data_IF_076748924794
#
_entry.id   IF_076748924794
#
_cell.length_a   1.000
_cell.length_b   1.000
_cell.length_c   1.000
_cell.angle_alpha   90.00
_cell.angle_beta   90.00
_cell.angle_gamma   90.00
#
_symmetry.space_group_name_H-M   'P 1'
#
loop_
_entity.id
_entity.type
_entity.pdbx_description
1 polymer ?
#
# COMPACT_ATOMS: atom_id res chain seq x y z
N UNK A 1 -31.61 -23.21 -26.29
CA UNK A 1 -32.19 -22.70 -25.05
C UNK A 1 -31.19 -21.15 -24.69
N UNK A 2 -32.22 -20.58 -24.51
CA UNK A 2 -31.67 -18.88 -24.28
C UNK A 2 -31.85 -19.15 -22.15
N UNK A 3 -30.41 -19.17 -22.14
CA UNK A 3 -30.13 -19.42 -20.30
C UNK A 3 -31.11 -18.37 -19.86
N UNK A 4 -32.06 -18.42 -19.07
CA UNK A 4 -32.66 -17.28 -18.16
C UNK A 4 -31.19 -16.50 -17.40
N UNK A 5 -31.69 -15.55 -17.13
CA UNK A 5 -30.39 -14.76 -16.50
C UNK A 5 -30.75 -15.02 -15.16
N UNK A 6 -30.02 -15.55 -14.01
CA UNK A 6 -30.25 -15.21 -12.68
C UNK A 6 -30.07 -13.76 -12.08
N UNK A 7 -31.20 -13.50 -11.38
CA UNK A 7 -31.76 -11.88 -10.77
C UNK A 7 -31.17 -11.77 -9.49
N UNK A 8 -30.08 -10.72 -9.59
CA UNK A 8 -29.48 -10.16 -8.40
C UNK A 8 -29.77 -8.86 -8.14
N UNK A 9 -29.75 -8.31 -6.91
CA UNK A 9 -29.22 -6.91 -6.68
C UNK A 9 -28.13 -6.36 -7.40
N UNK A 10 -27.39 -6.77 -6.63
CA UNK A 10 -26.00 -6.56 -7.11
C UNK A 10 -25.31 -7.51 -7.75
N UNK A 11 -24.09 -7.41 -8.33
CA UNK A 11 -23.30 -8.12 -9.04
C UNK A 11 -21.84 -7.34 -8.71
N UNK A 12 -21.25 -8.33 -7.73
CA UNK A 12 -19.43 -7.98 -7.86
C UNK A 12 -18.39 -8.39 -8.43
N UNK A 13 -17.65 -8.04 -9.10
CA UNK A 13 -16.55 -8.39 -10.29
C UNK A 13 -14.80 -8.29 -9.29
N UNK A 14 -14.60 -9.39 -8.53
CA UNK A 14 -13.70 -9.27 -7.90
C UNK A 14 -13.51 -9.51 -6.17
N UNK A 15 -12.83 -9.91 -5.65
CA UNK A 15 -12.89 -10.36 -3.89
C UNK A 15 -12.35 -9.51 -3.71
N UNK A 16 -11.13 -8.67 -3.93
CA UNK A 16 -10.04 -7.64 -3.11
C UNK A 16 -11.42 -7.13 -1.96
N UNK A 17 -10.20 -5.98 -1.68
CA UNK A 17 -10.70 -5.31 -0.66
C UNK A 17 -11.96 -4.22 -0.91
N UNK A 18 -12.39 -3.63 -1.69
CA UNK A 18 -12.95 -3.15 -2.66
C UNK A 18 -14.35 -4.26 -2.87
N UNK A 19 -14.49 -5.56 -3.58
CA UNK A 19 -14.99 -6.06 -3.65
C UNK A 19 -15.78 -6.85 -2.54
N UNK A 20 -15.01 -7.32 -1.56
CA UNK A 20 -15.69 -8.00 -0.07
C UNK A 20 -16.40 -7.12 0.70
N UNK A 21 -15.95 -5.64 0.69
CA UNK A 21 -16.34 -4.95 1.48
C UNK A 21 -17.99 -3.98 1.00
N UNK A 22 -18.07 -4.36 -0.13
CA UNK A 22 -18.96 -3.82 -0.74
C UNK A 22 -19.96 -4.49 -1.06
N UNK A 23 -19.62 -5.90 -1.62
CA UNK A 23 -20.78 -6.93 -0.99
C UNK A 23 -21.45 -7.02 0.12
N UNK A 24 -20.19 -7.42 1.49
CA UNK A 24 -20.54 -7.35 2.63
C UNK A 24 -21.49 -6.36 3.02
N UNK A 25 -21.48 -4.91 2.74
CA UNK A 25 -22.28 -4.15 2.96
C UNK A 25 -23.65 -3.80 2.19
N UNK A 26 -23.94 -4.46 0.85
CA UNK A 26 -25.03 -4.78 -0.03
C UNK A 26 -25.92 -5.33 0.83
N UNK A 27 -25.08 -6.85 1.14
CA UNK A 27 -26.10 -8.45 1.67
C UNK A 27 -26.00 -7.68 3.37
N UNK A 28 -25.91 -6.88 4.22
CA UNK A 28 -25.85 -6.05 5.20
C UNK A 28 -27.08 -5.13 5.07
N UNK A 29 -27.59 -4.80 4.44
CA UNK A 29 -29.12 -4.34 3.91
C UNK A 29 -30.30 -4.73 3.34
N UNK A 30 -29.66 -6.57 3.39
CA UNK A 30 -30.77 -6.99 2.85
C UNK A 30 -30.60 -7.28 1.15
N UNK A 31 -29.95 -7.10 0.57
CA UNK A 31 -29.12 -6.48 -1.03
C UNK A 31 -29.09 -8.52 -1.53
N UNK A 32 -29.91 -8.85 -2.22
CA UNK A 32 -29.32 -10.14 -3.03
C UNK A 32 -28.04 -10.06 -3.48
N UNK A 33 -26.61 -10.87 -3.26
CA UNK A 33 -25.85 -10.16 -4.00
C UNK A 33 -25.10 -11.79 -4.18
N UNK A 34 -24.21 -11.26 -5.42
CA UNK A 34 -23.12 -12.47 -6.51
C UNK A 34 -22.11 -10.79 -6.16
N UNK A 35 -21.08 -12.52 -5.74
CA UNK A 35 -19.76 -11.90 -5.96
C UNK A 35 -18.77 -12.78 -6.97
N UNK A 36 -18.14 -12.48 -8.07
CA UNK A 36 -17.28 -13.50 -9.22
C UNK A 36 -16.19 -13.20 -8.72
N UNK A 37 -15.44 -14.35 -8.89
CA UNK A 37 -13.92 -13.99 -8.24
C UNK A 37 -12.92 -15.05 -9.79
N UNK A 38 -12.45 -14.66 -10.35
CA UNK A 38 -11.68 -15.54 -11.43
C UNK A 38 -10.11 -16.66 -10.55
N UNK A 39 -9.60 -15.77 -9.84
CA UNK A 39 -8.90 -16.71 -9.17
C UNK A 39 -9.15 -17.72 -8.02
N UNK A 40 -7.90 -18.83 -7.83
CA UNK A 40 -8.55 -20.28 -7.16
C UNK A 40 -8.81 -19.40 -5.66
N UNK A 41 -7.93 -17.79 -5.45
CA UNK A 41 -8.27 -17.46 -3.99
C UNK A 41 -9.10 -16.58 -3.93
N UNK A 42 -9.68 -16.28 -2.86
CA UNK A 42 -10.47 -14.58 -2.46
C UNK A 42 -9.59 -14.38 -1.91
N UNK A 43 -9.67 -12.46 -1.94
CA UNK A 43 -9.14 -11.76 -1.08
C UNK A 43 -8.19 -10.90 -2.05
N UNK A 44 -8.02 -11.37 -3.35
CA UNK A 44 -7.23 -10.01 -4.68
C UNK A 44 -5.92 -10.20 -4.38
N UNK A 45 -5.43 -9.29 -4.13
CA UNK A 45 -3.52 -8.81 -4.55
C UNK A 45 -3.55 -8.51 -3.04
N UNK A 46 -4.50 -7.73 -2.55
CA UNK A 46 -3.81 -7.44 -1.14
C UNK A 46 -3.76 -8.91 -0.16
N UNK A 47 -4.77 -9.95 -0.01
CA UNK A 47 -4.27 -11.18 0.81
C UNK A 47 -3.24 -11.77 -0.06
N UNK A 48 -3.18 -11.63 -1.15
CA UNK A 48 -2.77 -12.86 -2.34
C UNK A 48 -0.95 -12.42 -2.67
N UNK A 49 -0.55 -11.41 -3.27
CA UNK A 49 0.19 -11.18 -4.11
C UNK A 49 0.98 -9.62 -3.32
N UNK A 50 -0.06 -9.28 -2.65
CA UNK A 50 0.68 -7.01 -1.90
C UNK A 50 0.74 -7.13 -0.59
N UNK A 51 0.02 -6.66 -0.04
CA UNK A 51 -0.49 -5.53 1.54
C UNK A 51 -0.07 -7.13 2.40
N UNK A 52 -0.85 -7.92 2.89
CA UNK A 52 -0.55 -8.85 4.04
C UNK A 52 0.68 -9.75 3.32
N UNK A 53 1.56 -10.13 2.50
CA UNK A 53 2.19 -11.15 2.26
C UNK A 53 3.86 -10.01 2.37
N UNK A 54 3.54 -9.00 1.58
CA UNK A 54 5.04 -8.31 2.20
C UNK A 54 5.37 -7.62 3.69
N UNK A 55 4.08 -6.96 4.15
CA UNK A 55 4.07 -6.64 5.29
C UNK A 55 4.46 -8.21 6.76
N UNK A 56 4.00 -9.72 6.21
CA UNK A 56 4.67 -10.71 7.27
C UNK A 56 5.79 -10.65 6.86
N UNK A 57 6.21 -10.83 4.99
CA UNK A 57 7.64 -10.79 4.79
C UNK A 57 9.00 -9.79 5.77
N UNK A 58 8.20 -8.37 6.29
CA UNK A 58 9.07 -7.65 6.83
C UNK A 58 8.87 -8.16 8.53
N UNK A 59 8.12 -8.77 8.70
CA UNK A 59 8.13 -8.78 10.29
C UNK A 59 9.29 -10.55 10.45
N UNK A 60 9.06 -11.12 9.52
CA UNK A 60 9.85 -12.35 9.36
C UNK A 60 11.57 -11.69 9.29
N UNK A 61 11.79 -11.01 8.07
CA UNK A 61 12.75 -10.21 8.13
C UNK A 61 13.67 -9.42 9.48
N UNK A 62 12.49 -8.98 10.08
CA UNK A 62 13.21 -8.11 10.84
C UNK A 62 13.18 -8.81 12.25
N UNK A 63 12.43 -10.39 12.44
CA UNK A 63 12.84 -10.80 13.12
C UNK A 63 14.03 -11.99 13.26
N UNK A 64 14.46 -12.85 11.90
CA UNK A 64 15.92 -13.34 11.29
C UNK A 64 16.74 -11.95 11.74
N UNK A 65 17.02 -11.04 11.00
CA UNK A 65 18.28 -10.46 11.55
C UNK A 65 18.52 -9.69 12.21
N UNK A 66 17.53 -10.40 13.25
CA UNK A 66 18.08 -9.65 14.89
C UNK A 66 18.17 -8.02 15.00
N UNK A 67 17.91 -7.42 13.97
CA UNK A 67 18.42 -5.48 13.66
C UNK A 67 17.64 -5.06 15.26
N UNK A 68 16.42 -5.23 15.91
CA UNK A 68 16.06 -4.76 17.15
C UNK A 68 16.91 -5.30 18.36
N UNK A 69 17.30 -6.52 18.04
CA UNK A 69 18.09 -7.42 19.54
C UNK A 69 19.71 -6.35 19.65
N UNK A 70 20.13 -6.52 18.21
CA UNK A 70 21.26 -5.66 17.96
C UNK A 70 21.52 -3.92 18.53
N UNK A 71 20.64 -3.51 18.17
CA UNK A 71 20.38 -1.99 18.29
C UNK A 71 20.47 -1.50 19.65
N UNK A 72 19.37 -2.30 20.90
CA UNK A 72 19.78 -2.50 22.32
C UNK A 72 20.86 -3.62 23.01
N UNK A 73 20.65 -4.24 22.83
CA UNK A 73 21.25 -5.25 23.77
C UNK A 73 22.84 -5.34 22.94
N UNK A 74 23.18 -4.66 22.02
CA UNK A 74 25.10 -5.36 21.50
C UNK A 74 25.23 -6.63 21.20
N UNK A 75 24.39 -6.80 20.71
CA UNK A 75 24.24 -8.76 20.58
C UNK A 75 23.77 -8.94 19.70
N UNK A 76 24.49 -9.87 17.96
CA UNK A 76 24.13 -10.33 17.36
C UNK A 76 23.39 -11.59 17.54
N UNK A 77 21.66 -11.03 17.19
CA UNK A 77 20.94 -12.44 17.51
C UNK A 77 20.82 -12.59 15.89
N UNK A 78 21.08 -12.83 15.04
CA UNK A 78 21.08 -12.88 13.74
C UNK A 78 21.32 -14.46 13.10
N UNK A 79 19.72 -14.88 12.82
CA UNK A 79 19.63 -16.26 12.51
C UNK A 79 19.69 -16.61 11.12
N UNK A 80 20.77 -15.57 10.42
CA UNK A 80 20.91 -15.54 8.61
C UNK A 80 21.45 -16.72 8.82
N UNK A 81 22.36 -17.06 9.24
CA UNK A 81 23.11 -18.57 9.20
C UNK A 81 21.93 -19.32 8.76
N UNK A 82 22.17 -20.06 8.35
CA UNK A 82 21.07 -21.29 8.25
C UNK A 82 19.56 -20.88 7.57
N UNK A 83 19.25 -19.79 7.91
CA UNK A 83 17.79 -19.27 6.86
C UNK A 83 17.50 -19.95 6.02
N UNK A 84 16.39 -21.04 5.74
CA UNK A 84 15.94 -21.20 4.30
C UNK A 84 14.79 -20.15 3.86
N UNK A 85 14.83 -20.18 2.55
CA UNK A 85 13.21 -19.47 1.98
C UNK A 85 12.32 -19.79 2.57
N UNK A 86 11.77 -21.52 2.78
CA UNK A 86 11.14 -22.23 3.52
C UNK A 86 10.79 -21.09 5.18
N UNK A 87 11.94 -21.12 5.76
CA UNK A 87 11.95 -20.41 7.19
C UNK A 87 11.46 -18.98 6.61
N UNK A 88 11.45 -18.52 5.75
CA UNK A 88 11.17 -16.91 5.31
C UNK A 88 10.10 -17.01 5.40
N UNK A 89 9.67 -17.67 4.45
CA UNK A 89 8.11 -17.84 3.89
C UNK A 89 7.10 -18.12 4.57
N UNK A 90 7.39 -19.37 5.71
CA UNK A 90 6.35 -19.95 6.18
C UNK A 90 5.37 -19.12 7.00
N UNK A 91 5.77 -18.13 7.63
CA UNK A 91 4.35 -17.12 8.33
C UNK A 91 3.88 -16.19 7.55
N UNK A 92 4.41 -16.02 6.48
CA UNK A 92 3.51 -15.78 5.49
C UNK A 92 2.62 -16.60 4.77
N UNK A 93 2.74 -17.69 4.67
CA UNK A 93 1.74 -19.02 4.08
C UNK A 93 1.09 -18.42 5.41
N UNK A 94 0.85 -19.03 6.73
CA UNK A 94 0.25 -18.85 7.47
C UNK A 94 -1.11 -18.36 7.60
N UNK A 95 -0.54 -16.94 7.63
CA UNK A 95 -1.48 -15.80 7.71
C UNK A 95 -2.15 -15.40 6.48
N UNK A 96 -1.63 -15.52 5.39
CA UNK A 96 -2.11 -15.66 3.85
C UNK A 96 -3.59 -16.46 3.89
N UNK A 97 -3.36 -18.14 4.52
CA UNK A 97 -4.49 -18.67 4.95
C UNK A 97 -4.86 -18.44 5.62
N UNK A 98 -4.95 -18.19 6.35
CA UNK A 98 -6.03 -17.36 8.01
C UNK A 98 -6.74 -16.33 7.71
N UNK A 99 -6.18 -15.05 6.49
CA UNK A 99 -7.15 -14.28 5.94
C UNK A 99 -8.16 -14.61 4.89
N UNK A 100 -7.41 -15.37 4.04
CA UNK A 100 -8.65 -16.13 3.04
C UNK A 100 -9.79 -17.18 4.11
N UNK A 101 -9.44 -17.85 4.68
CA UNK A 101 -10.10 -18.26 5.65
C UNK A 101 -11.59 -17.58 6.28
N UNK A 102 -11.22 -16.19 6.64
CA UNK A 102 -11.63 -14.85 7.06
C UNK A 102 -12.71 -14.34 5.82
N UNK A 103 -12.30 -14.36 5.14
CA UNK A 103 -13.43 -13.77 4.16
C UNK A 103 -13.93 -14.77 3.12
N UNK A 104 -13.74 -15.97 2.92
CA UNK A 104 -14.71 -16.98 2.88
C UNK A 104 -15.99 -17.08 4.03
N UNK A 105 -15.37 -16.74 5.67
CA UNK A 105 -16.89 -17.26 6.44
C UNK A 105 -17.39 -15.86 6.19
N UNK A 106 -17.08 -14.59 5.94
CA UNK A 106 -17.40 -13.12 6.16
C UNK A 106 -18.70 -13.49 4.66
N UNK A 107 -18.16 -13.79 3.99
CA UNK A 107 -19.11 -14.05 2.25
C UNK A 107 -20.23 -14.73 2.36
N UNK A 108 -20.11 -16.05 3.17
CA UNK A 108 -20.41 -17.50 3.75
C UNK A 108 -22.19 -16.48 4.93
N UNK A 109 -21.03 -15.57 5.74
CA UNK A 109 -22.17 -15.13 6.85
C UNK A 109 -23.00 -14.22 6.86
N UNK A 110 -22.81 -13.30 5.40
CA UNK A 110 -23.61 -12.35 4.56
C UNK A 110 -24.52 -12.91 3.54
N UNK A 111 -24.46 -14.21 3.24
CA UNK A 111 -25.20 -14.80 2.19
C UNK A 111 -24.63 -14.78 1.17
N UNK A 112 -23.65 -14.27 0.67
CA UNK A 112 -23.32 -13.81 -0.23
C UNK A 112 -22.97 -15.14 -1.42
N UNK A 113 -23.81 -15.06 -2.51
CA UNK A 113 -23.48 -16.58 -4.17
C UNK A 113 -22.08 -16.47 -4.67
N UNK A 114 -21.59 -16.75 -4.03
CA UNK A 114 -19.84 -16.95 -4.61
C UNK A 114 -19.86 -17.47 -5.92
N UNK A 115 -19.23 -16.41 -6.75
CA UNK A 115 -19.41 -17.73 -8.02
C UNK A 115 -17.92 -17.51 -8.78
N UNK A 116 -17.32 -19.24 -8.71
CA UNK A 116 -16.32 -18.78 -9.74
C UNK A 116 -16.39 -18.71 -10.81
N UNK A 117 -15.24 -18.09 -11.40
CA UNK A 117 -14.89 -17.70 -13.36
C UNK A 117 -14.37 -16.34 -13.44
N UNK A 118 -14.20 -15.98 -14.84
CA UNK A 118 -13.94 -15.09 -15.38
C UNK A 118 -15.21 -13.73 -16.14
N UNK A 119 -15.63 -13.11 -15.37
CA UNK A 119 -16.95 -11.82 -15.64
C UNK A 119 -16.37 -11.79 -16.68
N UNK A 120 -17.14 -11.06 -17.68
CA UNK A 120 -17.16 -10.14 -18.60
C UNK A 120 -18.85 -9.98 -19.50
N UNK A 121 -18.84 -8.18 -19.23
CA UNK A 121 -20.23 -7.77 -19.60
C UNK A 121 -20.80 -8.50 -20.79
N UNK A 122 -22.15 -8.99 -20.83
CA UNK A 122 -22.79 -9.27 -22.16
C UNK A 122 -23.52 -7.88 -22.59
N UNK A 123 -24.10 -6.92 -21.38
CA UNK A 123 -24.46 -5.86 -22.03
C UNK A 123 -24.54 -5.00 -20.64
N UNK A 124 -24.87 -3.56 -19.93
CA UNK A 124 -24.89 -3.11 -19.01
C UNK A 124 -25.12 -3.40 -17.82
N UNK A 125 -26.14 -4.41 -17.81
CA UNK A 125 -27.18 -5.40 -16.81
C UNK A 125 -27.33 -6.67 -16.62
N UNK A 126 -25.78 -7.07 -17.58
CA UNK A 126 -25.98 -8.69 -17.65
C UNK A 126 -24.65 -9.33 -17.74
N UNK A 127 -24.14 -9.69 -16.70
CA UNK A 127 -22.57 -10.43 -16.87
C UNK A 127 -22.71 -12.01 -17.36
N UNK A 128 -21.82 -12.30 -17.94
CA UNK A 128 -21.79 -13.50 -18.15
C UNK A 128 -20.41 -14.17 -17.59
N UNK A 129 -20.05 -15.32 -16.87
CA UNK A 129 -19.21 -15.53 -15.92
C UNK A 129 -18.88 -17.10 -16.47
N UNK A 130 -17.65 -17.31 -17.26
CA UNK A 130 -16.94 -18.19 -17.66
C UNK A 130 -15.94 -19.02 -17.02
N UNK A 131 -16.47 -20.39 -16.27
CA UNK A 131 -15.49 -21.16 -16.18
C UNK A 131 -15.34 -22.46 -16.10
N UNK A 132 -14.38 -23.74 -15.26
CA UNK A 132 -14.93 -25.10 -15.90
C UNK A 132 -16.56 -25.57 -15.79
N UNK A 133 -17.02 -25.92 -16.29
CA UNK A 133 -18.48 -26.56 -16.96
C UNK A 133 -19.12 -25.08 -17.99
N UNK A 134 -20.70 -24.95 -18.25
CA UNK A 134 -21.46 -23.97 -18.62
C UNK A 134 -21.28 -22.56 -17.94
N UNK A 135 -21.20 -21.93 -18.69
CA UNK A 135 -21.39 -20.55 -18.64
C UNK A 135 -22.76 -19.79 -18.01
N UNK A 136 -22.57 -19.33 -16.76
CA UNK A 136 -23.54 -18.72 -16.09
C UNK A 136 -23.44 -17.00 -16.66
N UNK A 137 -24.84 -16.53 -16.25
CA UNK A 137 -25.19 -15.65 -16.50
C UNK A 137 -25.95 -14.79 -15.52
N UNK A 138 -25.92 -14.02 -15.20
CA UNK A 138 -26.17 -13.26 -14.01
C UNK A 138 -26.71 -11.81 -14.48
N UNK A 139 -27.39 -11.43 -13.89
CA UNK A 139 -28.38 -9.56 -14.28
C UNK A 139 -28.71 -9.03 -12.93
N UNK A 140 -28.00 -7.93 -12.79
CA UNK A 140 -28.18 -7.07 -11.58
C UNK A 140 -28.43 -5.61 -12.20
N UNK A 141 -29.44 -5.04 -11.03
CA UNK A 141 -29.31 -3.49 -11.15
C UNK A 141 -28.40 -2.23 -11.23
N UNK A 142 -27.63 -2.99 -10.66
CA UNK A 142 -26.12 -2.27 -10.00
C UNK A 142 -24.93 -3.52 -10.37
N UNK A 143 -23.57 -2.91 -10.74
CA UNK A 143 -22.69 -3.83 -10.61
C UNK A 143 -21.38 -2.94 -10.07
N UNK A 144 -20.92 -3.50 -9.70
CA UNK A 144 -19.63 -3.13 -8.84
C UNK A 144 -18.20 -3.93 -9.22
N UNK A 145 -17.42 -3.29 -10.40
CA UNK A 145 -16.08 -3.44 -10.62
C UNK A 145 -14.97 -3.36 -9.50
N UNK A 146 -14.64 -4.46 -8.98
CA UNK A 146 -13.82 -3.97 -7.95
C UNK A 146 -12.14 -5.20 -8.81
N UNK A 147 -11.98 -5.62 -9.70
CA UNK A 147 -11.05 -6.01 -10.37
C UNK A 147 -9.48 -5.91 -9.65
N UNK A 148 -9.20 -4.77 -9.44
CA UNK A 148 -8.17 -4.32 -9.05
C UNK A 148 -6.65 -4.04 -10.07
N UNK A 149 -5.57 -4.08 -9.77
CA UNK A 149 -4.53 -4.16 -10.20
C UNK A 149 -3.69 -5.36 -10.19
N UNK A 150 -2.36 -5.48 -11.36
CA UNK A 150 -1.18 -5.90 -11.50
C UNK A 150 -0.09 -5.21 -11.40
N UNK A 151 0.85 -6.20 -11.46
CA UNK A 151 2.32 -5.24 -11.65
C UNK A 151 2.14 -5.43 -13.28
N UNK A 152 2.74 -3.63 -13.59
CA UNK A 152 3.07 -3.81 -14.74
C UNK A 152 4.40 -4.64 -15.54
N UNK A 153 4.24 -5.63 -16.53
CA UNK A 153 5.31 -6.36 -17.17
C UNK A 153 5.31 -6.25 -18.54
N UNK A 154 6.41 -5.02 -18.14
CA UNK A 154 7.40 -4.64 -19.83
C UNK A 154 7.48 -5.52 -20.59
N UNK A 155 6.88 -5.81 -22.29
CA UNK A 155 7.17 -6.87 -22.86
C UNK A 155 9.21 -7.06 -23.06
N UNK A 156 9.71 -5.75 -23.18
CA UNK A 156 11.25 -5.67 -23.04
C UNK A 156 12.34 -6.73 -21.93
N UNK A 157 11.41 -6.89 -20.87
CA UNK A 157 11.89 -7.30 -19.88
C UNK A 157 11.92 -8.94 -19.83
N UNK A 158 13.07 -10.10 -19.69
CA UNK A 158 12.50 -11.47 -19.79
C UNK A 158 12.26 -11.97 -18.31
N UNK A 159 11.06 -11.64 -17.61
CA UNK A 159 10.48 -12.06 -16.60
C UNK A 159 11.05 -13.82 -16.42
N UNK A 160 11.37 -14.50 -15.72
CA UNK A 160 11.64 -15.66 -15.53
C UNK A 160 10.61 -16.36 -13.99
N UNK A 161 10.73 -15.39 -13.25
CA UNK A 161 10.34 -15.69 -11.97
C UNK A 161 11.16 -16.76 -11.43
N UNK A 162 12.46 -16.32 -11.48
CA UNK A 162 13.53 -17.62 -10.83
C UNK A 162 14.14 -16.22 -10.26
N UNK A 163 15.06 -15.38 -11.37
CA UNK A 163 16.08 -14.39 -11.55
C UNK A 163 16.03 -12.81 -11.96
N UNK A 164 14.71 -12.15 -12.52
CA UNK A 164 13.50 -11.90 -12.63
C UNK A 164 12.65 -11.79 -12.70
N UNK A 165 12.02 -10.69 -11.61
CA UNK A 165 10.79 -10.91 -10.17
C UNK A 165 10.07 -9.30 -10.66
N UNK A 166 9.10 -9.48 -10.75
CA UNK A 166 8.23 -8.78 -10.32
C UNK A 166 6.90 -8.47 -9.14
N UNK A 167 6.36 -7.34 -8.33
CA UNK A 167 6.32 -8.04 -6.87
C UNK A 167 5.18 -8.87 -6.33
N UNK A 168 4.71 -9.27 -7.44
CA UNK A 168 3.92 -10.76 -6.90
C UNK A 168 4.52 -11.86 -7.09
N UNK A 169 5.21 -11.89 -8.16
CA UNK A 169 6.31 -13.63 -8.28
C UNK A 169 7.21 -13.31 -7.36
N UNK A 170 7.96 -12.44 -6.77
CA UNK A 170 9.04 -12.51 -5.85
C UNK A 170 8.13 -13.20 -4.45
N UNK A 171 6.87 -13.49 -4.34
CA UNK A 171 6.92 -13.96 -3.28
C UNK A 171 6.54 -15.25 -3.34
N UNK A 172 7.27 -16.37 -4.30
CA UNK A 172 7.49 -17.62 -4.98
C UNK A 172 8.93 -17.77 -5.07
N UNK A 173 9.84 -17.49 -4.55
CA UNK A 173 10.99 -17.19 -4.85
C UNK A 173 11.51 -18.34 -4.06
N UNK A 174 12.26 -19.14 -4.59
CA UNK A 174 12.79 -20.76 -3.93
C UNK A 174 14.16 -20.61 -3.22
N UNK A 175 14.47 -19.31 -3.12
CA UNK A 175 16.14 -19.09 -2.57
C UNK A 175 16.33 -17.27 -1.93
N UNK A 176 17.01 -17.81 -0.69
CA UNK A 176 17.30 -16.08 -0.54
C UNK A 176 18.35 -15.42 -1.45
N UNK A 177 18.44 -14.81 -2.25
CA UNK A 177 19.53 -14.23 -3.42
C UNK A 177 20.80 -13.55 -2.05
N UNK A 178 22.44 -13.29 -3.02
CA UNK A 178 22.98 -12.88 -2.44
C UNK A 178 22.87 -11.21 -2.60
N UNK A 179 22.51 -11.05 -3.72
CA UNK A 179 22.53 -9.82 -4.60
C UNK A 179 21.13 -9.40 -5.40
N UNK A 180 20.89 -8.39 -5.71
CA UNK A 180 19.52 -7.97 -5.79
C UNK A 180 19.47 -6.74 -6.54
N UNK A 181 19.25 -6.33 -7.75
CA UNK A 181 18.59 -4.99 -8.34
C UNK A 181 17.30 -4.84 -8.19
N UNK A 182 16.73 -4.09 -6.98
CA UNK A 182 15.33 -3.29 -7.28
C UNK A 182 15.18 -2.27 -8.19
N UNK A 183 14.46 -2.49 -9.32
CA UNK A 183 13.90 -1.18 -10.22
C UNK A 183 12.58 -0.72 -9.44
N UNK A 184 12.75 1.14 -9.33
CA UNK A 184 11.69 2.02 -8.65
C UNK A 184 11.68 1.81 -7.29
N UNK A 185 11.98 3.25 -7.47
CA UNK A 185 12.38 3.78 -5.73
C UNK A 185 10.98 4.47 -5.20
N UNK A 186 9.71 3.60 -5.61
CA UNK A 186 8.60 3.51 -5.05
C UNK A 186 8.34 3.03 -3.59
N UNK A 187 7.03 3.11 -3.36
CA UNK A 187 6.32 2.70 -1.66
C UNK A 187 6.79 0.39 -2.21
N UNK A 188 6.90 0.02 -3.06
CA UNK A 188 6.94 -1.55 -2.84
C UNK A 188 8.87 -2.39 -3.53
N UNK A 189 9.01 -0.93 -4.00
CA UNK A 189 10.58 -1.34 -4.46
C UNK A 189 11.56 -0.50 -2.69
N UNK A 190 11.14 0.45 -2.52
CA UNK A 190 11.52 0.48 -0.93
C UNK A 190 11.09 -0.58 0.18
N UNK A 191 10.30 -0.59 0.03
CA UNK A 191 9.65 -2.04 1.34
C UNK A 191 10.58 -3.45 1.13
N UNK A 192 10.44 -3.84 -0.35
CA UNK A 192 11.47 -5.12 -0.66
C UNK A 192 13.16 -4.71 -0.34
N UNK A 193 13.64 -3.55 -0.87
CA UNK A 193 14.56 -3.33 -0.60
C UNK A 193 15.21 -3.10 0.79
N UNK A 194 14.70 -2.42 1.46
CA UNK A 194 14.65 -2.62 3.26
C UNK A 194 14.64 -4.37 3.54
N UNK A 195 13.71 -4.97 3.64
CA UNK A 195 13.36 -6.42 3.96
C UNK A 195 14.64 -7.21 3.53
N UNK A 196 14.80 -7.13 1.92
CA UNK A 196 16.20 -8.12 1.33
C UNK A 196 17.47 -7.19 2.09
N UNK A 197 17.50 -6.03 2.33
CA UNK A 197 18.71 -5.35 2.85
C UNK A 197 19.20 -5.21 4.72
N UNK A 198 17.62 -6.03 5.07
CA UNK A 198 17.66 -6.28 6.72
C UNK A 198 18.03 -7.59 6.90
N UNK A 199 17.42 -8.56 5.87
CA UNK A 199 18.39 -10.16 5.42
C UNK A 199 19.66 -9.97 5.33
N UNK A 200 20.59 -8.91 5.33
CA UNK A 200 21.67 -9.14 4.00
C UNK A 200 21.98 -9.32 2.95
N UNK A 201 21.11 -9.13 2.56
CA UNK A 201 21.43 -9.01 0.82
C UNK A 201 21.50 -7.95 0.45
N UNK A 202 22.57 -8.06 -0.65
CA UNK A 202 23.13 -6.88 -1.24
C UNK A 202 22.69 -5.96 -2.24
N UNK A 203 21.79 -5.10 -2.13
CA UNK A 203 20.76 -4.29 -2.96
C UNK A 203 20.90 -3.63 -3.01
N UNK A 204 20.68 -2.95 -4.70
CA UNK A 204 21.06 -1.83 -5.54
C UNK A 204 19.69 -1.23 -5.93
N UNK A 205 18.95 -0.34 -5.47
CA UNK A 205 18.26 0.25 -5.76
C UNK A 205 18.14 1.19 -7.17
N UNK A 206 17.64 0.75 -8.35
CA UNK A 206 17.78 2.11 -9.45
C UNK A 206 16.37 2.88 -9.65
N UNK A 207 16.25 4.30 -9.52
CA UNK A 207 15.44 4.68 -9.97
C UNK A 207 15.99 5.95 -11.01
N UNK A 208 14.61 5.99 -12.02
CA UNK A 208 15.22 7.28 -12.82
C UNK A 208 14.84 8.89 -12.20
N UNK A 209 14.30 8.83 -10.96
CA UNK A 209 14.16 10.16 -10.16
C UNK A 209 14.99 10.21 -9.15
N UNK A 210 15.30 11.84 -8.89
CA UNK A 210 16.73 11.93 -8.23
C UNK A 210 16.27 11.86 -6.55
N UNK A 211 15.05 11.09 -6.03
CA UNK A 211 14.74 10.69 -4.42
C UNK A 211 13.68 9.17 -4.63
N UNK A 212 13.79 8.81 -3.60
CA UNK A 212 13.06 7.72 -3.22
C UNK A 212 11.58 8.22 -2.64
N UNK A 213 10.43 7.88 -3.24
CA UNK A 213 9.11 8.43 -2.80
C UNK A 213 8.62 9.99 -2.56
N UNK A 214 8.90 10.14 -4.15
CA UNK A 214 9.05 11.87 -4.73
C UNK A 214 7.65 12.47 -3.93
N UNK A 215 6.20 12.00 -3.22
CA UNK A 215 4.84 11.97 -2.77
C UNK A 215 5.04 12.40 -1.33
N UNK A 216 6.45 11.70 -0.75
CA UNK A 216 6.52 12.59 0.97
C UNK A 216 6.75 13.51 1.12
N UNK A 217 6.98 13.73 2.38
CA UNK A 217 7.78 15.02 2.53
C UNK A 217 8.97 14.77 2.58
N UNK A 218 10.35 15.62 2.05
CA UNK A 218 11.17 15.54 2.09
C UNK A 218 11.91 15.09 3.10
N UNK A 219 11.74 15.56 4.05
CA UNK A 219 12.86 15.28 5.17
C UNK A 219 12.75 13.82 6.12
N UNK A 220 11.02 13.55 5.51
CA UNK A 220 10.63 11.86 5.99
C UNK A 220 11.54 10.79 4.82
N UNK A 221 11.64 10.88 3.23
CA UNK A 221 12.38 10.46 2.28
C UNK A 221 13.70 10.14 2.65
N UNK A 222 14.44 11.38 2.88
CA UNK A 222 15.82 11.34 3.46
C UNK A 222 16.07 10.70 4.05
N UNK A 223 15.60 11.00 5.32
CA UNK A 223 15.41 9.40 6.81
C UNK A 223 15.39 8.12 6.28
N UNK A 224 14.64 7.98 5.49
CA UNK A 224 14.85 6.68 5.13
C UNK A 224 15.79 6.13 4.32
N UNK A 225 16.01 7.41 3.37
CA UNK A 225 17.72 7.04 2.56
C UNK A 225 18.43 6.72 3.46
N UNK A 226 19.20 7.86 4.52
CA UNK A 226 20.05 7.25 5.29
C UNK A 226 20.16 5.91 6.16
N UNK A 227 18.54 5.79 6.23
CA UNK A 227 18.45 4.59 7.24
C UNK A 227 18.98 3.00 6.14
N UNK A 228 18.55 3.07 4.63
CA UNK A 228 18.53 2.36 3.92
C UNK A 228 19.80 2.40 3.74
N UNK A 229 21.29 2.89 3.27
CA UNK A 229 22.03 3.42 3.14
C UNK A 229 23.27 2.86 4.50
N UNK A 230 22.87 2.91 5.34
CA UNK A 230 22.92 2.41 6.99
C UNK A 230 22.56 0.35 7.07
N UNK A 231 22.14 0.43 6.19
CA UNK A 231 21.47 -1.15 6.12
C UNK A 231 22.29 -1.28 4.49
N UNK A 232 23.34 -0.76 3.74
CA UNK A 232 24.44 -0.90 2.76
C UNK A 232 23.56 -1.40 1.33
N UNK A 233 22.23 -0.77 1.56
CA UNK A 233 21.67 -0.28 -0.02
C UNK A 233 22.56 0.78 -0.84
N UNK A 234 22.62 0.50 -2.03
CA UNK A 234 23.56 1.27 -2.59
C UNK A 234 22.01 1.82 -3.57
N UNK A 235 22.50 3.03 -4.02
CA UNK A 235 21.45 4.33 -4.46
C UNK A 235 21.60 4.30 -6.23
N UNK A 236 21.37 4.34 -6.57
CA UNK A 236 21.21 4.64 -8.48
C UNK A 236 20.04 4.90 -9.08
N UNK A 237 20.46 6.38 -8.68
CA UNK A 237 19.48 7.77 -8.96
C UNK A 237 19.74 8.36 -10.31
N UNK A 238 18.61 8.81 -11.39
CA UNK A 238 18.71 9.10 -12.24
C UNK A 238 19.30 8.76 -13.51
N UNK A 239 19.20 6.96 -12.97
CA UNK A 239 19.66 6.34 -13.86
C UNK A 239 18.53 5.07 -14.64
N UNK A 240 18.60 5.30 -16.14
CA UNK A 240 17.40 4.18 -16.40
C UNK A 240 17.95 3.09 -17.30
N UNK A 241 17.48 2.03 -16.78
CA UNK A 241 17.99 0.73 -17.68
C UNK A 241 17.49 0.70 -19.22
N UNK A 242 18.61 0.41 -19.90
CA UNK A 242 18.27 0.01 -21.12
C UNK A 242 18.47 -1.18 -21.42
N UNK A 243 19.06 -2.17 -20.74
CA UNK A 243 19.10 -3.58 -21.16
C UNK A 243 19.12 -4.51 -19.99
N UNK A 244 17.89 -5.65 -19.78
CA UNK A 244 18.88 -6.81 -18.61
C UNK A 244 19.20 -8.02 -20.02
N UNK A 245 19.34 -8.90 -19.15
CA UNK A 245 20.55 -10.25 -19.66
C UNK A 245 20.41 -11.19 -18.68
N UNK A 246 19.95 -12.51 -18.98
CA UNK A 246 20.99 -13.44 -17.80
C UNK A 246 22.45 -13.74 -18.58
N UNK A 247 23.18 -13.92 -17.22
CA UNK A 247 24.44 -14.53 -17.45
C UNK A 247 24.51 -15.71 -16.43
N UNK A 248 25.73 -16.65 -16.70
CA UNK A 248 25.95 -17.53 -16.00
C UNK A 248 25.88 -17.48 -14.61
N UNK A 249 25.70 -16.48 -13.84
CA UNK A 249 25.76 -16.39 -12.75
C UNK A 249 24.78 -15.77 -11.73
N UNK A 250 23.91 -15.48 -12.88
CA UNK A 250 22.78 -14.19 -12.73
C UNK A 250 22.35 -13.39 -13.66
N UNK A 251 22.31 -11.89 -13.21
CA UNK A 251 22.03 -10.78 -14.01
C UNK A 251 22.54 -9.92 -14.43
N UNK A 252 22.78 -9.07 -15.54
CA UNK A 252 23.51 -8.19 -15.84
C UNK A 252 22.71 -7.15 -16.58
N UNK A 253 22.43 -5.71 -15.48
CA UNK A 253 21.67 -5.17 -16.12
C UNK A 253 22.41 -3.62 -16.71
N UNK A 254 21.99 -3.22 -17.70
CA UNK A 254 23.21 -1.68 -18.26
C UNK A 254 22.02 -1.16 -18.50
N UNK A 255 23.08 0.40 -18.09
CA UNK A 255 22.02 1.26 -18.05
C UNK A 255 21.85 2.58 -19.54
N UNK A 256 21.30 3.58 -19.81
CA UNK A 256 21.16 4.40 -20.41
C UNK A 256 22.03 5.30 -20.87
N UNK A 257 23.37 5.09 -19.51
CA UNK A 257 24.69 6.25 -19.27
C UNK A 257 25.46 5.19 -19.93
N UNK A 258 25.41 3.95 -20.32
CA UNK A 258 26.53 3.03 -20.60
C UNK A 258 27.24 2.43 -19.38
N UNK A 259 26.93 2.63 -18.32
CA UNK A 259 27.02 1.77 -16.97
C UNK A 259 26.33 0.61 -16.70
N UNK A 260 27.02 -0.27 -15.62
CA UNK A 260 26.32 -1.86 -15.77
C UNK A 260 26.56 -1.94 -14.72
N UNK A 261 25.05 -3.42 -13.97
CA UNK A 261 25.38 -3.88 -12.85
C UNK A 261 25.33 -4.90 -13.05
N UNK A 262 25.91 -5.76 -12.01
CA UNK A 262 26.14 -7.31 -11.90
C UNK A 262 25.21 -7.88 -10.69
N UNK A 263 23.72 -8.77 -10.45
CA UNK A 263 23.73 -9.16 -9.56
C UNK A 263 23.18 -10.54 -9.68
N UNK A 264 22.85 -11.17 -8.38
CA UNK A 264 21.62 -12.54 -8.45
C UNK A 264 20.44 -12.55 -9.27
N UNK A 265 19.45 -11.42 -8.54
CA UNK A 265 18.01 -11.46 -9.21
C UNK A 265 18.44 -10.21 -9.49
N UNK A 266 17.04 -9.55 -9.83
CA UNK A 266 16.42 -8.29 -10.31
C UNK A 266 14.60 -8.66 -9.73
N UNK A 267 14.37 -7.47 -8.89
CA UNK A 267 12.74 -7.42 -9.23
C UNK A 267 12.47 -6.29 -9.48
N UNK A 268 11.33 -5.62 -10.01
CA UNK A 268 10.90 -4.79 -10.93
C UNK A 268 9.16 -4.49 -10.52
N UNK A 269 9.52 -3.10 -9.34
CA UNK A 269 8.31 -2.40 -8.84
C UNK A 269 8.23 -1.25 -9.86
N UNK A 270 8.02 -1.54 -10.88
CA UNK A 270 8.23 -0.02 -11.66
C UNK A 270 7.20 0.64 -12.09
N UNK A 271 5.45 -0.36 -11.07
CA UNK A 271 4.47 0.14 -11.43
C UNK A 271 3.30 -0.89 -11.48
N UNK A 272 1.95 -0.52 -11.42
CA UNK A 272 1.04 -1.42 -11.08
C UNK A 272 -0.05 -0.94 -12.57
N UNK A 273 -1.43 -1.38 -13.19
CA UNK A 273 -1.74 -1.33 -14.36
C UNK A 273 -3.12 -1.94 -13.71
N UNK A 274 -4.53 -1.62 -14.33
CA UNK A 274 -5.97 -1.55 -13.64
C UNK A 274 -5.95 -3.02 -14.54
N UNK A 275 -7.04 -4.09 -13.89
CA UNK A 275 -7.23 -5.41 -14.61
C UNK A 275 -8.76 -5.18 -15.18
N UNK A 276 -8.35 -4.79 -16.37
CA UNK A 276 -9.56 -4.60 -17.18
C UNK A 276 -9.56 -5.56 -17.93
N UNK A 277 -8.91 -6.16 -18.69
CA UNK A 277 -8.38 -7.50 -19.75
C UNK A 277 -9.46 -8.21 -19.69
N UNK A 278 -10.36 -8.55 -20.68
CA UNK A 278 -11.43 -9.56 -20.91
C UNK A 278 -12.52 -8.99 -20.50
N UNK A 279 -12.99 -8.14 -20.18
CA UNK A 279 -14.38 -7.69 -19.16
C UNK A 279 -15.37 -7.34 -20.38
N UNK A 280 -14.50 -6.58 -21.42
CA UNK A 280 -15.34 -6.12 -22.49
C UNK A 280 -16.64 -4.92 -22.32
N UNK A 281 -15.59 -3.91 -21.28
CA UNK A 281 -16.20 -2.70 -20.79
C UNK A 281 -16.84 -1.90 -22.00
N UNK A 282 -16.39 -1.76 -22.93
CA UNK A 282 -17.21 -1.17 -23.90
C UNK A 282 -18.35 -1.54 -24.32
N UNK A 283 -18.74 -3.05 -24.23
CA UNK A 283 -20.42 -2.97 -24.14
C UNK A 283 -21.24 -2.58 -22.85
N UNK A 284 -20.54 -2.46 -22.29
CA UNK A 284 -21.64 -1.61 -21.00
C UNK A 284 -21.32 0.09 -21.12
N UNK A 285 -20.52 0.45 -21.90
CA UNK A 285 -20.69 1.66 -22.26
C UNK A 285 -19.42 2.26 -21.05
N UNK A 286 -18.46 1.54 -20.35
CA UNK A 286 -17.73 2.07 -19.30
C UNK A 286 -16.58 2.55 -19.85
N UNK A 287 -16.31 3.88 -19.98
CA UNK A 287 -14.92 4.33 -20.62
C UNK A 287 -13.83 4.44 -19.15
N UNK A 288 -12.06 4.29 -19.94
CA UNK A 288 -11.26 3.89 -19.54
C UNK A 288 -10.50 5.34 -20.12
N UNK A 289 -9.51 5.49 -19.60
CA UNK A 289 -8.83 6.65 -19.62
C UNK A 289 -7.36 6.26 -20.07
N UNK A 290 -6.11 6.98 -20.84
CA UNK A 290 -5.01 6.69 -21.46
C UNK A 290 -3.95 5.75 -20.42
N UNK A 291 -4.61 5.98 -18.82
CA UNK A 291 -3.78 4.72 -17.95
C UNK A 291 -4.22 3.35 -17.94
N UNK A 292 -5.13 3.24 -18.58
CA UNK A 292 -6.06 1.97 -18.68
C UNK A 292 -6.50 1.63 -17.26
N UNK A 293 -7.11 3.13 -17.04
CA UNK A 293 -8.01 2.84 -15.38
C UNK A 293 -9.66 3.23 -15.43
N UNK A 294 -10.24 3.00 -14.82
CA UNK A 294 -12.07 2.71 -15.18
C UNK A 294 -11.94 4.50 -15.17
N UNK A 295 -12.80 5.23 -15.74
CA UNK A 295 -13.25 6.69 -15.03
C UNK A 295 -14.36 6.07 -14.23
N UNK A 296 -14.46 6.98 -13.16
CA UNK A 296 -15.60 7.43 -12.07
C UNK A 296 -15.96 8.67 -12.15
N UNK A 297 -16.93 9.02 -11.39
CA UNK A 297 -17.92 9.87 -10.92
C UNK A 297 -17.06 9.68 -9.22
N UNK A 298 -17.58 10.66 -8.65
CA UNK A 298 -17.42 11.03 -7.14
C UNK A 298 -18.25 10.20 -6.28
N UNK A 299 -18.99 9.57 -7.07
CA UNK A 299 -20.20 8.53 -6.41
C UNK A 299 -19.46 6.93 -6.36
N UNK A 300 -18.15 6.88 -7.32
CA UNK A 300 -17.61 5.99 -7.87
C UNK A 300 -18.19 5.55 -8.99
N UNK A 301 -19.93 5.57 -9.69
CA UNK A 301 -20.18 5.27 -10.75
C UNK A 301 -19.73 5.56 -12.08
N UNK A 302 -19.29 4.61 -13.37
CA UNK A 302 -18.52 4.54 -14.40
C UNK A 302 -19.24 6.10 -15.51
N UNK A 303 -18.94 5.80 -16.14
CA UNK A 303 -19.99 6.44 -17.70
C UNK A 303 -20.43 5.72 -17.83
N UNK A 304 -21.28 4.59 -17.09
CA UNK A 304 -22.34 3.56 -17.49
C UNK A 304 -23.55 3.97 -16.43
N UNK A 305 -24.84 4.12 -16.28
CA UNK A 305 -25.49 4.12 -15.30
C UNK A 305 -25.71 2.99 -15.04
N UNK A 306 -25.64 2.97 -13.29
CA UNK A 306 -25.85 1.65 -12.53
C UNK A 306 -24.50 0.32 -12.43
N UNK A 307 -23.12 1.32 -13.06
CA UNK A 307 -22.49 0.34 -13.20
C UNK A 307 -21.63 1.51 -12.72
N UNK A 308 -20.65 0.76 -11.23
CA UNK A 308 -19.83 1.20 -10.24
C UNK A 308 -18.88 0.48 -10.35
N UNK A 309 -17.19 1.02 -10.15
CA UNK A 309 -15.56 0.87 -9.32
C UNK A 309 -15.30 1.14 -8.61
N UNK A 310 -14.56 0.84 -7.89
CA UNK A 310 -13.80 1.02 -6.79
C UNK A 310 -12.36 0.15 -6.58
N UNK A 311 -11.67 0.55 -5.96
CA UNK A 311 -10.29 0.18 -5.59
C UNK A 311 -8.84 0.56 -6.64
N UNK A 312 -8.20 -0.22 -6.88
CA UNK A 312 -7.16 0.05 -7.50
C UNK A 312 -6.91 0.07 -9.41
N UNK A 313 -8.49 -0.72 -9.60
CA UNK A 313 -9.10 -0.33 -10.83
C UNK A 313 -9.32 1.34 -11.39
N UNK A 314 -9.76 1.82 -10.49
CA UNK A 314 -9.60 3.72 -11.04
C UNK A 314 -8.80 4.37 -10.37
N UNK A 315 -7.83 3.49 -9.86
CA UNK A 315 -6.34 4.33 -9.77
C UNK A 315 -5.86 4.37 -8.25
N UNK A 316 -5.88 5.62 -8.47
CA UNK A 316 -4.80 6.73 -6.76
C UNK A 316 -5.96 6.63 -5.73
N UNK A 317 -5.89 6.85 -4.68
CA UNK A 317 -4.59 6.50 -3.85
C UNK A 317 -4.32 4.85 -4.02
N UNK A 318 -4.87 3.57 -4.41
CA UNK A 318 -4.37 2.02 -4.93
C UNK A 318 -4.21 1.66 -3.24
N UNK A 319 -4.76 2.06 -1.80
CA UNK A 319 -4.47 1.70 -0.78
C UNK A 319 -5.82 0.40 0.05
N UNK A 320 -5.07 -0.23 0.09
CA UNK A 320 -5.85 -1.76 0.97
C UNK A 320 -7.29 -1.21 1.47
N UNK A 321 -6.90 -0.32 2.49
CA UNK A 321 -8.35 0.48 3.34
C UNK A 321 -9.15 1.82 2.81
N UNK A 322 -8.30 2.37 1.90
CA UNK A 322 -9.14 3.02 0.94
C UNK A 322 -10.03 2.48 0.16
N UNK A 323 -9.71 1.47 -0.34
CA UNK A 323 -10.13 0.47 -1.49
C UNK A 323 -11.62 -0.16 -1.05
N UNK A 324 -11.57 -0.78 0.04
CA UNK A 324 -12.92 -1.27 1.13
C UNK A 324 -13.46 0.01 1.60
N UNK A 325 -13.33 1.30 1.57
CA UNK A 325 -14.46 2.53 2.12
C UNK A 325 -15.10 3.18 0.29
N UNK A 326 -13.73 2.82 -0.54
CA UNK A 326 -14.95 3.11 -2.20
C UNK A 326 -15.55 2.26 -2.18
N UNK A 327 -15.42 0.46 -2.28
CA UNK A 327 -16.23 -0.57 -2.72
C UNK A 327 -18.02 -0.18 -1.22
N UNK A 328 -17.58 0.67 -0.02
CA UNK A 328 -18.88 0.71 0.79
C UNK A 328 -19.55 1.84 -0.12
N UNK A 329 -19.11 2.93 -0.31
CA UNK A 329 -19.78 4.08 -0.62
C UNK A 329 -20.09 3.82 -2.05
N UNK A 330 -19.67 3.30 -3.14
CA UNK A 330 -20.41 3.04 -4.15
C UNK A 330 -21.62 2.02 -4.16
N UNK A 331 -21.49 1.32 -3.24
CA UNK A 331 -22.38 0.71 -3.10
C UNK A 331 -23.91 1.73 -2.05
N UNK A 332 -23.36 2.12 -1.22
CA UNK A 332 -24.35 3.25 -0.75
C UNK A 332 -24.94 4.21 -1.50
N UNK A 333 -23.98 4.57 -2.21
CA UNK A 333 -24.80 5.23 -3.56
C UNK A 333 -25.37 4.54 -4.37
N UNK A 334 -25.30 3.06 -4.64
CA UNK A 334 -26.27 2.80 -5.80
C UNK A 334 -27.33 2.67 -5.59
N UNK A 335 -27.29 2.00 -3.94
CA UNK A 335 -28.86 1.63 -3.25
C UNK A 335 -29.28 2.65 -2.55
N UNK A 336 -28.75 4.13 -2.53
CA UNK A 336 -28.82 5.32 -1.60
C UNK A 336 -28.91 5.03 -0.18
N UNK A 337 -28.40 4.20 0.26
CA UNK A 337 -27.97 4.24 1.78
C UNK A 337 -27.62 5.60 2.75
N UNK A 338 -28.55 5.83 3.59
CA UNK A 338 -27.88 7.14 4.02
C UNK A 338 -26.47 6.64 5.19
N UNK A 339 -26.33 5.42 5.03
CA UNK A 339 -25.07 4.87 6.39
C UNK A 339 -23.69 6.01 6.18
N UNK A 340 -23.18 5.88 5.12
CA UNK A 340 -21.98 6.12 4.51
C UNK A 340 -22.08 7.19 3.18
N UNK A 341 -21.64 8.75 3.30
CA UNK A 341 -22.24 9.69 1.86
C UNK A 341 -20.78 10.07 1.13
N UNK A 342 -19.73 9.85 1.99
CA UNK A 342 -18.48 10.55 1.58
C UNK A 342 -17.33 9.75 2.49
N UNK A 343 -16.56 9.78 1.70
CA UNK A 343 -14.76 9.18 2.18
C UNK A 343 -13.98 10.52 3.12
N UNK A 344 -13.47 9.92 3.95
CA UNK A 344 -12.94 10.91 4.86
C UNK A 344 -11.81 11.38 4.00
N UNK A 345 -11.57 13.14 4.50
CA UNK A 345 -10.75 13.84 3.84
C UNK A 345 -9.15 14.11 3.95
N UNK A 346 -9.01 13.07 5.38
CA UNK A 346 -7.44 13.18 5.20
C UNK A 346 -7.84 11.50 5.44
N UNK A 347 -6.72 11.18 4.76
CA UNK A 347 -6.45 9.45 4.22
C UNK A 347 -4.75 9.30 4.18
N UNK A 348 -4.41 8.53 5.59
CA UNK A 348 -3.22 8.23 6.20
C UNK A 348 -3.05 7.02 5.39
N UNK A 349 -1.62 7.49 4.89
CA UNK A 349 -0.59 6.51 3.85
C UNK A 349 0.39 5.56 4.86
N UNK A 350 0.38 4.49 4.90
CA UNK A 350 1.23 3.74 5.99
C UNK A 350 2.17 2.85 4.58
N UNK A 351 3.56 2.59 4.69
CA UNK A 351 4.81 2.16 3.90
C UNK A 351 5.42 1.59 5.00
N UNK A 352 5.40 0.19 4.83
CA UNK A 352 6.35 -0.72 5.51
C UNK A 352 7.28 -1.34 5.42
N UNK A 353 8.53 -0.30 5.06
CA UNK A 353 10.23 -0.13 5.03
C UNK A 353 9.97 -0.56 6.44
N UNK A 354 12.12 -0.03 6.82
CA UNK A 354 12.42 -0.59 8.08
C UNK A 354 13.44 0.52 7.91
N UNK A 355 12.98 1.42 9.03
CA UNK A 355 11.28 1.80 9.93
C UNK A 355 10.38 1.85 8.81
N UNK A 356 9.15 2.22 9.56
CA UNK A 356 7.75 2.15 9.02
C UNK A 356 7.64 3.57 8.59
N UNK A 357 7.23 4.36 7.54
CA UNK A 357 6.54 5.55 7.18
C UNK A 357 5.00 5.54 7.31
N UNK A 358 4.95 6.90 7.99
CA UNK A 358 2.99 7.01 7.36
C UNK A 358 2.87 8.38 7.97
N UNK A 359 2.45 9.04 6.85
CA UNK A 359 2.02 10.48 6.47
C UNK A 359 0.30 10.54 5.90
N UNK A 360 -0.03 11.68 6.47
CA UNK A 360 -1.45 12.44 5.70
C UNK A 360 -1.51 13.93 5.75
N UNK A 361 -1.99 14.48 5.26
CA UNK A 361 -2.10 15.77 4.87
C UNK A 361 -0.89 16.30 3.66
N UNK A 362 -0.66 18.01 4.21
CA UNK A 362 0.39 18.13 3.36
C UNK A 362 2.15 18.10 3.98
N UNK A 363 2.57 18.12 2.86
CA UNK A 363 4.22 18.30 3.13
C UNK A 363 4.56 19.50 2.89
N UNK A 364 5.67 20.15 3.89
CA UNK A 364 6.32 21.50 3.18
C UNK A 364 5.90 21.66 1.80
N UNK A 365 6.68 21.26 0.78
CA UNK A 365 6.78 21.19 -0.69
C UNK A 365 4.90 21.37 -0.97
N UNK A 366 4.08 20.78 -0.38
CA UNK A 366 3.02 20.71 -0.95
C UNK A 366 2.48 22.13 -0.51
N UNK A 367 2.54 22.59 0.73
CA UNK A 367 2.40 24.03 1.29
C UNK A 367 2.96 24.69 0.65
N UNK A 368 4.15 24.87 0.18
CA UNK A 368 5.04 25.91 -0.62
C UNK A 368 4.51 26.11 -1.79
N UNK A 369 4.10 25.06 -2.67
CA UNK A 369 3.64 25.02 -3.95
C UNK A 369 2.46 26.17 -3.98
N UNK A 370 0.93 25.79 -2.86
CA UNK A 370 0.04 26.06 -2.47
C UNK A 370 0.13 27.22 -1.80
N UNK A 371 0.71 27.93 -1.54
CA UNK A 371 1.54 29.29 -0.55
C UNK A 371 0.62 29.33 0.73
N UNK A 372 0.52 28.30 1.37
CA UNK A 372 -0.11 27.77 2.90
C UNK A 372 0.90 28.57 3.60
N UNK A 373 0.69 29.48 4.34
CA UNK A 373 1.80 29.88 5.64
C UNK A 373 1.56 28.61 6.52
N UNK A 374 2.35 28.27 6.93
CA UNK A 374 3.01 27.22 7.44
C UNK A 374 3.98 27.33 8.85
N UNK A 375 4.00 26.30 9.63
CA UNK A 375 5.00 26.06 10.80
C UNK A 375 5.18 24.91 10.71
N UNK A 376 6.66 24.14 11.70
CA UNK A 376 6.83 22.89 11.56
C UNK A 376 6.80 22.94 13.65
N UNK A 377 7.03 21.15 14.05
CA UNK A 377 7.20 21.34 14.67
C UNK A 377 8.13 19.86 14.81
N UNK A 378 8.70 19.31 15.05
CA UNK A 378 9.19 17.89 15.66
C UNK A 378 9.75 17.41 16.36
N UNK A 379 9.59 16.25 16.73
CA UNK A 379 10.02 15.07 17.53
C UNK A 379 11.04 13.79 17.38
N UNK A 380 12.25 13.88 17.85
CA UNK A 380 12.93 12.97 17.50
C UNK A 380 12.72 11.46 18.65
N UNK A 381 12.81 10.17 17.91
CA UNK A 381 12.56 9.06 18.79
C UNK A 381 13.97 9.46 20.01
N UNK A 382 15.16 9.30 19.71
CA UNK A 382 15.99 9.48 20.22
C UNK A 382 16.02 9.96 21.60
N UNK A 383 15.30 11.15 21.47
CA UNK A 383 14.79 12.42 22.94
C UNK A 383 13.60 11.82 23.45
N UNK A 384 13.15 10.70 23.67
CA UNK A 384 11.63 10.37 23.99
C UNK A 384 11.98 8.89 24.37
N UNK A 385 11.67 8.62 25.71
CA UNK A 385 11.97 7.86 26.73
C UNK A 385 11.67 5.97 25.78
N UNK A 386 10.69 6.14 25.53
CA UNK A 386 10.10 4.70 24.78
C UNK A 386 11.09 4.66 23.56
N UNK A 387 11.21 5.74 22.83
CA UNK A 387 12.09 5.70 21.36
C UNK A 387 14.13 5.46 21.71
N UNK A 388 14.44 5.70 23.08
CA UNK A 388 15.58 4.64 23.85
C UNK A 388 15.65 3.27 24.66
N UNK A 389 14.05 2.86 25.21
CA UNK A 389 13.87 1.89 25.66
C UNK A 389 13.79 0.86 24.41
N UNK A 390 13.28 1.46 23.16
CA UNK A 390 13.23 0.01 21.96
C UNK A 390 14.32 0.46 21.10
N UNK A 391 15.42 1.50 21.25
CA UNK A 391 16.30 1.92 20.67
C UNK A 391 16.30 1.72 19.23
N UNK A 392 15.49 2.69 18.87
CA UNK A 392 15.05 3.31 17.79
C UNK A 392 15.30 5.11 17.88
N UNK A 393 16.75 5.25 17.47
CA UNK A 393 16.78 6.56 17.54
C UNK A 393 16.70 7.17 15.90
N UNK A 394 16.58 6.40 15.43
CA UNK A 394 15.90 7.06 13.78
C UNK A 394 14.83 8.07 13.60
N UNK A 395 13.92 7.41 14.52
CA UNK A 395 12.33 8.01 14.18
C UNK A 395 12.14 9.16 14.55
N UNK A 396 11.22 9.76 14.15
CA UNK A 396 10.91 11.59 13.70
C UNK A 396 9.29 11.36 13.25
N UNK A 397 8.98 12.25 14.37
CA UNK A 397 7.35 12.66 13.92
C UNK A 397 7.73 14.16 13.82
N UNK A 398 6.67 15.03 13.27
CA UNK A 398 6.66 16.15 12.35
C UNK A 398 5.52 16.37 12.19
N UNK A 399 4.94 17.63 12.90
CA UNK A 399 3.78 18.47 12.37
C UNK A 399 4.03 19.66 11.63
N UNK A 400 3.20 19.62 10.75
CA UNK A 400 2.86 20.75 9.76
C UNK A 400 1.38 21.44 10.46
N UNK A 401 1.60 22.89 10.29
CA UNK A 401 0.24 23.77 10.94
C UNK A 401 0.58 25.12 10.30
N UNK A 402 -0.65 25.30 10.21
CA UNK A 402 -0.79 27.05 9.55
C UNK A 402 -0.72 27.88 11.10
N UNK A 403 0.27 28.86 10.31
CA UNK A 403 0.81 29.82 11.29
C UNK A 403 -0.09 30.78 11.95
N UNK A 404 -1.18 31.04 11.07
CA UNK A 404 -2.94 31.85 11.55
C UNK A 404 -3.60 31.41 12.62
N UNK A 405 -3.96 29.99 12.65
CA UNK A 405 -4.63 29.74 13.49
C UNK A 405 -4.22 28.14 14.48
N UNK A 406 -2.87 28.07 14.09
CA UNK A 406 -2.01 26.29 14.57
C UNK A 406 -2.58 25.47 13.97
N UNK A 407 -3.70 25.37 13.43
CA UNK A 407 -4.29 24.02 12.61
C UNK A 407 -3.42 23.13 12.10
N UNK A 408 -3.58 22.02 12.73
CA UNK A 408 -2.63 20.69 11.85
C UNK A 408 -3.12 20.22 10.59
N UNK A 409 -2.30 20.45 9.22
CA UNK A 409 -2.65 20.43 8.03
C UNK A 409 -1.59 19.43 7.75
N UNK A 410 -0.87 19.08 8.32
CA UNK A 410 0.38 17.40 8.09
C UNK A 410 0.81 17.16 9.22
N UNK A 411 0.72 15.70 9.19
CA UNK A 411 1.55 14.67 9.98
C UNK A 411 2.39 13.81 9.49
N UNK A 412 3.22 13.98 9.72
CA UNK A 412 4.35 12.83 8.86
C UNK A 412 5.09 11.99 9.88
N UNK A 413 5.27 10.80 9.93
CA UNK A 413 6.00 10.27 10.73
C UNK A 413 7.06 8.94 10.38
N UNK A 414 8.26 8.80 10.88
CA UNK A 414 9.11 7.40 10.42
C UNK A 414 9.61 6.68 11.87
N UNK A 415 9.90 5.92 11.66
CA UNK A 415 10.04 5.15 12.74
C UNK A 415 9.05 4.09 13.37
N UNK A 416 9.53 3.04 14.49
CA UNK A 416 8.60 2.03 15.33
C UNK A 416 7.43 2.43 15.20
N UNK A 417 6.61 1.71 15.02
CA UNK A 417 4.60 2.03 14.99
C UNK A 417 4.36 3.03 14.49
N UNK A 418 5.08 3.79 13.12
CA UNK A 418 4.31 5.16 12.48
C UNK A 418 3.10 4.84 11.82
N UNK A 419 3.05 3.24 11.55
CA UNK A 419 1.51 3.20 10.82
C UNK A 419 0.46 3.00 12.03
N UNK A 420 1.07 2.84 13.34
CA UNK A 420 -0.33 2.62 13.95
C UNK A 420 -0.44 4.27 14.93
N UNK A 421 0.65 5.04 15.25
CA UNK A 421 0.41 6.30 15.55
C UNK A 421 -0.01 7.33 14.68
N UNK A 422 0.17 7.32 13.33
CA UNK A 422 -0.92 8.22 12.64
C UNK A 422 -1.77 8.44 12.76
N UNK A 423 -2.80 7.55 13.16
CA UNK A 423 -3.78 7.68 13.43
C UNK A 423 -4.67 8.60 14.29
N UNK A 424 -3.31 9.03 15.63
CA UNK A 424 -3.82 10.37 16.30
C UNK A 424 -3.85 11.57 15.99
N UNK A 425 -2.64 11.91 15.16
CA UNK A 425 -2.51 12.70 14.34
C UNK A 425 -3.81 12.90 13.46
N UNK A 426 -4.45 11.77 12.59
CA UNK A 426 -5.56 11.97 11.87
C UNK A 426 -6.60 12.09 11.97
N UNK A 427 -6.80 11.42 13.58
CA UNK A 427 -8.22 12.19 13.87
C UNK A 427 -8.15 13.63 14.30
N UNK A 428 -6.90 14.08 14.78
CA UNK A 428 -6.66 15.42 15.70
C UNK A 428 -7.19 16.36 14.07
N UNK A 429 -6.69 15.60 13.24
CA UNK A 429 -6.98 17.06 11.47
C UNK A 429 -8.52 16.65 11.31
N UNK A 430 -8.78 15.87 11.09
CA UNK A 430 -10.13 15.13 10.93
C UNK A 430 -11.37 15.78 11.58
N UNK A 431 -11.26 15.91 13.04
CA UNK A 431 -11.87 17.28 13.86
C UNK A 431 -11.44 18.57 13.75
N UNK A 432 -10.65 18.80 12.76
CA UNK A 432 -10.27 20.32 12.72
C UNK A 432 -9.31 20.87 13.73
N UNK A 433 -8.61 20.05 14.81
CA UNK A 433 -7.92 20.38 15.65
C UNK A 433 -6.32 21.10 15.70
N UNK A 434 -5.87 21.70 16.47
CA UNK A 434 -4.63 22.74 16.56
C UNK A 434 -3.40 22.06 17.34
N UNK A 435 -2.55 22.95 17.22
CA UNK A 435 -1.28 22.27 17.96
C UNK A 435 -1.62 22.34 19.89
N UNK A 436 -2.55 22.74 19.99
CA UNK A 436 -3.04 23.05 21.83
C UNK A 436 -3.92 21.75 21.96
N UNK A 437 -4.30 21.33 20.97
CA UNK A 437 -4.90 19.75 21.53
C UNK A 437 -3.81 18.76 21.36
N UNK A 438 -2.66 18.62 21.14
CA UNK A 438 -1.98 17.79 21.89
C UNK A 438 -0.91 18.36 22.99
N UNK A 439 -0.88 19.55 23.31
CA UNK A 439 -0.24 20.23 24.59
C UNK A 439 -1.12 19.99 25.69
N UNK A 440 -2.76 19.65 25.80
CA UNK A 440 -3.37 19.81 26.43
C UNK A 440 -3.55 18.11 27.04
N UNK A 441 -3.72 17.17 25.46
CA UNK A 441 -4.25 15.60 25.99
C UNK A 441 -2.75 15.10 27.02
N UNK A 442 -3.22 14.33 27.54
CA UNK A 442 -2.47 13.70 28.71
C UNK A 442 -2.18 12.39 27.70
N UNK A 443 -0.79 12.09 27.52
CA UNK A 443 -0.11 10.92 26.94
C UNK A 443 -0.15 10.10 28.06
N UNK A 444 0.17 8.68 28.16
CA UNK A 444 0.46 7.77 28.82
C UNK A 444 2.05 7.98 29.11
N UNK A 445 2.81 7.72 29.56
CA UNK A 445 4.47 7.50 29.57
C UNK A 445 5.09 6.08 30.00
N UNK A 446 5.71 5.49 29.84
CA UNK A 446 7.06 5.77 28.31
C UNK A 446 6.18 5.13 27.17
N UNK A 447 5.51 6.59 26.01
CA UNK A 447 5.12 5.99 24.89
C UNK A 447 5.80 6.89 23.58
N UNK A 448 5.59 5.97 22.31
CA UNK A 448 5.76 7.15 21.65
C UNK A 448 4.50 8.31 20.79
N UNK A 449 3.90 8.18 21.55
CA UNK A 449 2.31 8.77 21.49
C UNK A 449 2.50 9.99 22.16
N UNK A 450 3.80 10.12 23.06
CA UNK A 450 3.76 11.57 23.60
C UNK A 450 4.79 12.15 22.97
N UNK A 451 5.55 11.69 21.47
CA UNK A 451 6.26 12.46 20.10
C UNK A 451 5.30 13.43 19.91
N UNK A 452 3.41 13.54 19.89
CA UNK A 452 2.96 14.40 19.59
C UNK A 452 3.18 15.58 20.14
N UNK A 453 3.08 15.76 21.72
CA UNK A 453 3.49 16.80 22.87
C UNK A 453 4.39 17.55 22.47
N UNK A 454 5.41 16.09 22.18
CA UNK A 454 6.77 17.62 22.22
C UNK A 454 6.95 18.32 20.48
N UNK A 455 6.73 17.40 19.62
CA UNK A 455 6.51 18.29 18.37
C UNK A 455 5.71 19.35 18.51
N UNK A 456 4.88 19.18 19.23
CA UNK A 456 3.56 20.30 19.16
C UNK A 456 4.15 21.60 20.19
N UNK A 457 5.02 21.49 21.47
CA UNK A 457 5.46 22.47 21.64
C UNK A 457 7.02 22.51 21.10
N UNK A 458 7.72 22.11 20.46
CA UNK A 458 8.63 22.50 19.46
C UNK A 458 8.40 23.66 18.47
N UNK A 459 6.84 22.82 17.83
CA UNK A 459 6.08 24.33 16.67
C UNK A 459 5.55 25.05 17.47
N UNK A 460 5.39 25.46 18.51
CA UNK A 460 4.97 26.72 19.40
C UNK A 460 6.26 27.84 19.29
N UNK A 461 7.84 26.89 19.69
CA UNK A 461 8.74 27.59 19.54
C UNK A 461 9.40 27.95 18.51
N UNK A 462 8.99 27.22 17.63
CA UNK A 462 9.38 27.66 16.34
C UNK A 462 8.50 28.92 15.52
N UNK A 463 7.40 28.88 16.26
CA UNK A 463 6.12 30.16 15.70
C UNK A 463 6.82 31.13 16.43
N UNK A 464 6.83 31.59 17.49
CA UNK A 464 7.40 32.41 18.79
C UNK A 464 8.70 32.99 17.94
N UNK A 465 9.61 32.39 17.72
CA UNK A 465 10.99 32.21 17.06
C UNK A 465 12.22 31.72 17.91
N UNK A 466 11.55 31.45 19.36
CA UNK A 466 12.42 30.26 19.75
C UNK A 466 13.18 29.12 19.62
N UNK A 467 14.78 29.46 19.40
CA UNK A 467 15.57 28.74 19.11
C UNK A 467 15.89 27.92 20.38
N UNK A 468 15.79 26.50 20.90
CA UNK A 468 16.14 25.89 21.96
C UNK A 468 17.70 25.69 21.87
N UNK A 469 18.31 26.05 22.51
CA UNK A 469 20.22 25.90 22.72
C UNK A 469 20.39 24.60 22.64
N UNK A 470 21.17 24.32 21.60
CA UNK A 470 21.39 22.83 20.77
C UNK A 470 22.56 22.75 22.35
N UNK A 471 21.98 22.10 23.38
CA UNK A 471 23.08 20.98 24.61
C UNK A 471 24.08 20.03 24.68
#
# INVERSE_FOLDING_TARGET
>A
MTLTAEQFDLVVIGSGPAGEKGAAQAAYFGKRVALIEREESVGGACINTGTVPSKTLRESALYFSGLRQRGIYGIDYSLRAGLTVKDFMHHKDEVVAAERKKIERNLASHGIEFVRGAATFADVHTITVTAKGAPRTLSASAILIATGSRPHRAAEIPYDDKFIFDSDSILTMDRIPESMIVVGGGVIGCEYASIFAALGVKVALVDGRDRLLPFLDKEIAERLRTKLDSLNVQFYFGERMAKIERTNGGIRMTFESGKSLNAETALFAAGRRGNIDGLNLEKAGVEVNSRGLIVVNENYETTATGVYAAGDVIGFPALASTSMEQGRLAVCHAFRFQYKQKLASMMPMGIYTIPEISAVGETEESCQEKKISYAVGRANYANNARGMITGDAAGLLKLIFRRNDKRVIGVHMIGENATELIHIGSAVMEMGGTLDTFIELVFNYPTLSETYKYAAYDGLGNLAGHKLREG
#
